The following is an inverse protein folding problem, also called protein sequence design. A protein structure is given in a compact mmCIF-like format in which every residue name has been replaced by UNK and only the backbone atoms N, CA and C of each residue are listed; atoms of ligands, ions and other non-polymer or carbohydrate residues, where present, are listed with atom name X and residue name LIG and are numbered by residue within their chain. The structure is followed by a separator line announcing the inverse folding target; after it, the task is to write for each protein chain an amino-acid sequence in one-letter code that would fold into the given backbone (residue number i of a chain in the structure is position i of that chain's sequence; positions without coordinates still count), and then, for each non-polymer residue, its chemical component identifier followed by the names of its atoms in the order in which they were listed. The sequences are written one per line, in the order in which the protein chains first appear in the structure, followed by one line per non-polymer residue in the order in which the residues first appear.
data_IF_074573610191
#
_entry.id   IF_074573610191
#
_cell.length_a   1.000
_cell.length_b   1.000
_cell.length_c   1.000
_cell.angle_alpha   90.00
_cell.angle_beta   90.00
_cell.angle_gamma   90.00
#
_symmetry.space_group_name_H-M   'P 1'
#
loop_
_entity.id
_entity.type
_entity.pdbx_description
1 polymer ?
#
# COMPACT_ATOMS: atom_id res chain seq x y z
N UNK A 1 6.73 -37.06 -52.02
CA UNK A 1 8.28 -37.37 -53.13
C UNK A 1 7.99 -36.22 -53.12
N UNK A 2 9.20 -35.45 -52.78
CA UNK A 2 10.34 -34.39 -52.95
C UNK A 2 10.91 -34.31 -51.51
N UNK A 3 12.65 -34.24 -51.68
CA UNK A 3 13.43 -34.60 -50.64
C UNK A 3 13.89 -33.78 -49.61
N UNK A 4 14.23 -34.64 -48.42
CA UNK A 4 15.64 -34.51 -48.03
C UNK A 4 16.80 -34.33 -48.68
N UNK A 5 17.55 -33.26 -48.12
CA UNK A 5 18.58 -32.88 -47.86
C UNK A 5 19.26 -31.64 -47.66
N UNK A 6 20.25 -31.15 -47.26
CA UNK A 6 21.37 -31.53 -46.12
C UNK A 6 21.53 -30.34 -45.26
N UNK A 7 22.04 -30.76 -44.01
CA UNK A 7 23.26 -31.24 -43.05
C UNK A 7 24.07 -29.60 -43.04
N UNK A 8 24.74 -29.50 -42.07
CA UNK A 8 25.37 -28.93 -41.45
C UNK A 8 26.19 -27.81 -40.71
N UNK A 9 26.50 -27.31 -39.80
CA UNK A 9 27.44 -26.24 -38.79
C UNK A 9 26.89 -25.92 -38.11
N UNK A 10 26.70 -26.62 -36.78
CA UNK A 10 28.47 -26.67 -35.75
C UNK A 10 28.59 -24.93 -35.21
N UNK A 11 28.56 -24.88 -33.68
CA UNK A 11 29.05 -24.37 -32.78
C UNK A 11 29.04 -22.99 -32.92
N UNK A 12 28.98 -22.42 -31.52
CA UNK A 12 29.64 -21.39 -31.03
C UNK A 12 28.76 -20.98 -29.69
N UNK A 13 29.21 -21.15 -28.15
CA UNK A 13 29.72 -20.29 -27.30
C UNK A 13 28.42 -19.82 -26.49
N UNK A 14 28.30 -20.07 -25.81
CA UNK A 14 27.35 -19.69 -24.50
C UNK A 14 28.65 -18.41 -23.48
N UNK A 15 28.16 -17.45 -22.98
CA UNK A 15 28.82 -16.90 -22.10
C UNK A 15 28.39 -17.10 -20.22
N UNK A 16 29.03 -17.94 -19.83
CA UNK A 16 29.08 -18.07 -18.34
C UNK A 16 30.57 -16.63 -17.73
N UNK A 17 29.71 -15.76 -17.50
CA UNK A 17 30.49 -15.11 -16.40
C UNK A 17 30.11 -14.79 -15.39
N UNK A 18 31.53 -15.34 -14.52
CA UNK A 18 31.41 -14.47 -13.05
C UNK A 18 32.35 -13.68 -12.87
N UNK A 19 32.06 -12.33 -12.33
CA UNK A 19 33.12 -11.46 -11.72
C UNK A 19 32.72 -11.06 -10.51
N UNK A 20 33.41 -11.93 -9.31
CA UNK A 20 33.48 -11.33 -7.63
C UNK A 20 34.65 -10.88 -7.86
N UNK A 21 34.89 -9.77 -7.77
CA UNK A 21 36.58 -9.45 -7.22
C UNK A 21 36.19 -9.42 -5.83
N UNK A 22 37.00 -9.97 -4.80
CA UNK A 22 37.44 -9.95 -3.59
C UNK A 22 37.98 -8.57 -3.28
N UNK A 23 37.64 -7.67 -2.45
CA UNK A 23 38.43 -6.14 -2.14
C UNK A 23 38.65 -6.81 -0.41
N UNK A 24 39.75 -7.58 0.14
CA UNK A 24 40.39 -7.57 1.54
C UNK A 24 41.09 -6.52 1.88
N UNK A 25 40.74 -5.65 2.60
CA UNK A 25 41.59 -4.30 3.65
C UNK A 25 41.33 -4.71 4.58
N UNK A 26 42.30 -5.14 5.44
CA UNK A 26 42.84 -5.13 7.02
C UNK A 26 43.62 -3.82 7.90
N UNK A 27 43.12 -3.79 8.94
CA UNK A 27 43.98 -3.46 10.32
C UNK A 27 43.78 -1.82 9.54
N UNK A 28 43.78 -0.78 11.18
CA UNK A 28 44.47 -0.90 12.06
C UNK A 28 44.16 0.07 13.45
N UNK A 29 44.46 -0.44 14.32
CA UNK A 29 44.10 0.37 15.47
C UNK A 29 42.81 0.45 16.17
N UNK A 30 42.43 0.38 17.67
CA UNK A 30 43.32 0.28 18.46
C UNK A 30 43.08 1.21 19.86
N UNK A 31 42.44 0.65 20.76
CA UNK A 31 42.56 0.94 22.56
C UNK A 31 42.48 0.41 23.50
N UNK A 32 42.99 -0.75 23.76
CA UNK A 32 42.74 -1.34 24.68
C UNK A 32 42.34 -0.98 26.20
N UNK A 33 41.21 -2.22 26.66
CA UNK A 33 41.15 -2.46 27.97
C UNK A 33 41.73 -1.66 28.84
N UNK A 34 41.15 -1.19 30.27
CA UNK A 34 41.37 -0.77 31.55
C UNK A 34 40.53 -2.11 32.40
N UNK A 35 40.78 -3.41 32.48
CA UNK A 35 40.33 -4.06 33.75
C UNK A 35 40.80 -3.20 34.74
N UNK A 36 39.61 -3.45 36.34
CA UNK A 36 40.50 -2.87 37.59
C UNK A 36 39.24 -3.85 38.20
N UNK A 37 39.87 -4.81 39.33
CA UNK A 37 39.24 -5.83 39.95
C UNK A 37 38.46 -4.82 41.65
N UNK A 38 37.74 -5.10 41.83
CA UNK A 38 36.97 -4.38 42.85
C UNK A 38 35.76 -5.52 43.20
N UNK A 39 36.24 -6.13 44.32
CA UNK A 39 34.86 -7.32 45.26
C UNK A 39 33.83 -6.50 45.97
N UNK A 40 32.94 -7.09 46.01
CA UNK A 40 32.18 -7.90 46.43
C UNK A 40 31.42 -6.80 47.87
N UNK A 41 30.01 -6.71 47.28
CA UNK A 41 29.01 -6.92 48.67
C UNK A 41 27.76 -6.69 48.17
N UNK A 42 26.75 -7.53 48.65
CA UNK A 42 25.15 -7.68 48.30
C UNK A 42 24.05 -5.91 48.26
N UNK A 43 23.51 -6.39 47.61
CA UNK A 43 22.49 -5.75 47.96
C UNK A 43 21.01 -6.18 47.11
N UNK A 44 20.50 -7.10 46.68
CA UNK A 44 19.08 -6.67 46.12
C UNK A 44 18.08 -6.05 46.58
N UNK A 45 17.98 -4.29 46.34
CA UNK A 45 17.33 -3.80 46.87
C UNK A 45 16.55 -2.87 45.55
N UNK A 46 15.04 -3.68 45.41
CA UNK A 46 14.16 -2.95 44.35
C UNK A 46 14.03 -1.25 44.70
N UNK A 47 14.49 -0.93 43.42
CA UNK A 47 13.71 0.94 43.70
C UNK A 47 13.00 1.20 42.65
N UNK A 48 11.83 0.78 42.74
CA UNK A 48 10.16 1.33 42.40
C UNK A 48 10.73 2.50 42.27
N UNK A 49 10.35 3.34 41.13
CA UNK A 49 9.81 4.64 41.01
C UNK A 49 10.25 5.41 40.36
N UNK A 50 9.59 5.33 39.04
CA UNK A 50 9.83 6.53 37.56
C UNK A 50 9.14 7.60 38.17
N UNK A 51 8.97 8.75 38.42
CA UNK A 51 8.31 9.79 38.48
C UNK A 51 7.46 10.30 36.92
N UNK A 52 6.32 10.08 37.23
CA UNK A 52 5.52 10.06 36.34
C UNK A 52 4.43 11.58 36.16
N UNK A 53 5.80 12.39 35.02
CA UNK A 53 5.62 13.85 35.09
C UNK A 53 4.00 13.98 34.25
N UNK A 54 3.39 14.87 34.54
CA UNK A 54 2.03 14.95 34.85
C UNK A 54 1.77 15.74 33.33
N UNK A 55 1.09 15.27 32.36
CA UNK A 55 0.00 15.65 31.32
C UNK A 55 -1.49 15.40 31.24
N UNK A 56 -2.40 15.55 32.37
CA UNK A 56 -3.76 15.43 32.34
C UNK A 56 -4.30 16.44 30.76
N UNK A 57 -4.01 16.10 30.15
CA UNK A 57 -5.75 16.41 29.33
C UNK A 57 -6.56 16.41 30.45
N UNK A 58 -7.66 17.57 30.47
CA UNK A 58 -8.48 17.21 30.78
C UNK A 58 -9.77 17.14 30.04
N UNK A 59 -10.48 15.49 30.02
CA UNK A 59 -11.43 15.30 29.34
C UNK A 59 -12.37 15.70 30.41
N UNK A 60 -13.26 16.63 30.48
CA UNK A 60 -14.04 17.16 31.64
C UNK A 60 -15.57 16.22 31.39
N UNK A 61 -15.34 15.51 32.94
CA UNK A 61 -16.58 14.65 33.17
C UNK A 61 -17.95 15.60 33.23
N UNK A 62 -18.60 15.39 32.10
CA UNK A 62 -19.85 15.80 31.93
C UNK A 62 -21.02 14.97 32.79
N UNK A 63 -20.61 15.27 34.23
CA UNK A 63 -21.58 14.92 35.31
C UNK A 63 -22.98 15.36 35.25
N UNK A 64 -24.09 14.97 34.25
CA UNK A 64 -25.15 15.01 34.73
C UNK A 64 -26.00 15.02 35.62
N UNK A 65 -26.18 15.91 36.44
CA UNK A 65 -26.81 16.07 37.62
C UNK A 65 -28.02 16.87 36.69
N UNK A 66 -28.85 16.33 36.41
CA UNK A 66 -30.43 16.49 36.32
C UNK A 66 -31.19 18.11 37.25
N UNK A 67 -31.40 19.30 37.14
CA UNK A 67 -31.92 19.76 38.32
C UNK A 67 -32.90 19.65 38.15
N UNK A 68 -34.11 18.78 39.72
CA UNK A 68 -34.61 19.04 39.99
C UNK A 68 -35.80 20.34 40.48
N UNK A 69 -36.48 20.67 39.30
CA UNK A 69 -37.19 22.83 39.31
C UNK A 69 -38.85 21.78 39.16
N UNK A 70 -39.19 22.10 40.09
CA UNK A 70 -40.16 22.09 40.39
C UNK A 70 -40.96 22.97 39.24
N UNK A 71 -42.00 22.59 38.83
CA UNK A 71 -42.76 23.91 37.78
C UNK A 71 -44.19 24.24 38.32
N UNK A 72 -44.39 24.81 38.67
CA UNK A 72 -45.31 26.09 38.89
C UNK A 72 -46.02 26.65 37.97
N UNK A 73 -47.13 26.28 37.51
CA UNK A 73 -47.96 26.63 36.13
C UNK A 73 -48.41 27.49 35.65
N UNK A 74 -48.62 28.23 34.84
CA UNK A 74 -49.39 29.13 34.18
C UNK A 74 -48.53 30.46 33.59
N UNK A 75 -48.16 30.40 32.36
CA UNK A 75 -48.13 31.17 31.27
C UNK A 75 -47.57 31.02 30.23
N UNK A 76 -48.33 30.91 28.68
CA UNK A 76 -48.49 31.57 27.68
C UNK A 76 -47.86 30.42 26.72
N UNK A 77 -48.75 29.96 26.19
CA UNK A 77 -48.86 29.42 24.35
C UNK A 77 -48.21 29.42 23.71
N UNK A 78 -47.82 31.32 23.92
CA UNK A 78 -46.88 31.70 22.91
C UNK A 78 -45.51 31.22 22.59
N UNK A 79 -44.59 30.71 24.04
CA UNK A 79 -43.36 30.65 23.83
C UNK A 79 -42.83 28.86 22.88
N UNK A 80 -43.97 28.20 22.80
CA UNK A 80 -43.61 26.37 22.23
C UNK A 80 -43.66 26.60 20.39
N UNK A 81 -44.07 27.83 19.50
CA UNK A 81 -44.15 27.68 18.57
C UNK A 81 -43.21 27.95 17.99
N UNK A 82 -42.15 29.49 18.61
CA UNK A 82 -40.95 29.67 18.38
C UNK A 82 -39.68 28.88 18.53
N UNK A 83 -39.51 27.99 19.58
CA UNK A 83 -38.91 26.77 19.38
C UNK A 83 -38.55 25.59 18.57
N UNK A 84 -39.91 25.59 17.73
CA UNK A 84 -40.22 24.66 17.04
C UNK A 84 -39.62 25.48 15.92
N UNK A 85 -39.65 26.49 15.24
CA UNK A 85 -39.39 27.45 14.21
C UNK A 85 -37.97 27.26 13.97
N UNK A 86 -37.05 27.31 15.79
CA UNK A 86 -35.47 27.46 15.72
C UNK A 86 -34.71 26.72 15.64
N UNK A 87 -35.21 25.03 16.02
CA UNK A 87 -34.49 24.41 15.78
C UNK A 87 -34.42 24.01 14.23
N UNK A 88 -35.41 23.84 13.43
CA UNK A 88 -35.53 23.96 12.42
C UNK A 88 -34.68 25.06 11.21
N UNK A 89 -33.78 25.77 11.47
CA UNK A 89 -33.20 26.93 11.15
C UNK A 89 -31.58 26.33 11.33
N UNK A 90 -31.23 25.63 12.44
CA UNK A 90 -29.84 24.70 12.81
C UNK A 90 -29.46 23.89 12.14
N UNK A 91 -30.52 23.48 11.46
CA UNK A 91 -30.42 22.25 10.22
C UNK A 91 -29.97 22.83 8.74
N UNK A 92 -30.03 23.67 8.51
CA UNK A 92 -30.18 24.59 7.15
C UNK A 92 -28.72 25.23 7.13
N UNK A 93 -27.77 25.13 8.24
CA UNK A 93 -26.59 25.92 8.05
C UNK A 93 -25.24 25.21 7.96
N UNK A 94 -25.76 23.86 7.96
CA UNK A 94 -24.61 22.33 7.98
C UNK A 94 -24.23 22.12 6.74
N UNK A 95 -24.58 22.41 5.48
CA UNK A 95 -24.18 21.52 4.81
C UNK A 95 -23.31 21.94 3.51
N UNK A 96 -22.17 23.21 3.77
CA UNK A 96 -21.53 23.36 2.87
C UNK A 96 -19.90 22.86 3.16
N UNK A 97 -19.64 21.63 3.92
CA UNK A 97 -18.61 20.98 4.06
C UNK A 97 -18.77 19.94 3.21
N UNK A 98 -18.61 19.63 1.88
CA UNK A 98 -18.03 19.13 0.70
C UNK A 98 -17.61 19.03 -0.49
N UNK A 99 -16.23 19.90 -0.54
CA UNK A 99 -15.19 19.03 -1.47
C UNK A 99 -14.33 20.16 -1.32
N UNK A 100 -13.23 19.45 -0.40
CA UNK A 100 -12.00 19.78 -0.34
C UNK A 100 -11.48 18.79 -1.77
N UNK A 101 -11.16 19.73 -3.04
CA UNK A 101 -10.55 19.16 -4.10
C UNK A 101 -9.59 18.47 -3.47
N UNK A 102 -9.63 17.00 -3.42
CA UNK A 102 -8.22 16.41 -2.94
C UNK A 102 -7.08 17.15 -3.62
N UNK A 103 -6.14 17.82 -2.85
CA UNK A 103 -4.63 18.10 -3.37
C UNK A 103 -4.34 16.97 -3.87
N UNK A 104 -4.21 17.39 -5.07
CA UNK A 104 -3.73 16.68 -6.27
C UNK A 104 -2.48 15.90 -6.03
N UNK A 105 -1.97 14.82 -5.31
CA UNK A 105 -1.17 13.95 -4.62
C UNK A 105 -0.18 14.07 -6.03
N UNK A 106 1.21 14.67 -6.07
CA UNK A 106 2.24 14.48 -6.84
C UNK A 106 1.72 13.30 -8.16
N UNK A 107 1.02 13.47 -9.25
CA UNK A 107 0.96 12.13 -9.54
C UNK A 107 2.28 12.32 -10.84
N UNK A 108 2.93 10.81 -10.44
CA UNK A 108 3.83 11.03 -12.13
C UNK A 108 2.68 10.61 -13.34
N UNK A 109 3.79 10.56 -14.22
CA UNK A 109 3.16 10.29 -15.72
C UNK A 109 3.92 9.43 -16.28
N UNK A 110 3.74 8.86 -17.02
CA UNK A 110 4.49 7.79 -17.93
C UNK A 110 5.78 7.19 -17.45
N UNK A 111 6.70 7.11 -17.96
CA UNK A 111 8.17 6.71 -17.74
C UNK A 111 8.29 7.31 -15.95
N UNK A 112 7.85 8.64 -15.79
CA UNK A 112 8.04 8.30 -14.15
C UNK A 112 7.62 8.24 -13.26
N UNK A 113 6.06 7.06 -13.76
CA UNK A 113 5.62 6.33 -12.79
C UNK A 113 6.02 5.20 -12.93
N UNK A 114 7.09 4.32 -13.90
CA UNK A 114 7.48 3.26 -13.96
C UNK A 114 8.15 2.58 -12.37
N UNK A 115 8.14 1.28 -11.67
CA UNK A 115 8.76 0.71 -11.15
C UNK A 115 7.95 1.71 -9.73
N UNK A 116 6.65 2.39 -9.62
CA UNK A 116 6.67 3.04 -8.58
C UNK A 116 5.17 2.51 -7.63
N UNK A 117 5.01 2.34 -6.90
CA UNK A 117 3.98 1.76 -6.02
C UNK A 117 2.79 2.63 -6.51
N UNK A 118 1.38 2.43 -7.04
CA UNK A 118 0.50 2.50 -7.18
C UNK A 118 -0.69 3.05 -6.01
N UNK A 119 -0.56 3.18 -5.16
CA UNK A 119 -1.62 3.52 -3.70
C UNK A 119 -0.89 4.60 -3.20
N UNK A 120 -1.55 5.70 -3.11
CA UNK A 120 -1.35 6.86 -3.44
C UNK A 120 -1.18 8.06 -3.75
N UNK A 121 -0.59 7.60 -5.27
CA UNK A 121 -0.26 7.81 -6.65
C UNK A 121 -0.96 8.03 -7.41
N UNK A 122 -1.80 6.64 -7.86
CA UNK A 122 -2.51 6.67 -9.31
C UNK A 122 -3.65 5.00 -8.90
N UNK A 123 -3.96 5.50 -7.97
CA UNK A 123 -5.09 4.54 -7.54
C UNK A 123 -6.39 4.64 -8.01
N UNK A 124 -6.13 6.33 -7.86
CA UNK A 124 -7.49 6.84 -7.26
C UNK A 124 -8.60 7.19 -8.82
N UNK A 125 -8.19 6.99 -9.73
CA UNK A 125 -8.32 7.21 -11.01
C UNK A 125 -9.15 5.24 -11.78
N UNK A 126 -7.97 4.99 -10.91
CA UNK A 126 -7.57 3.68 -11.81
C UNK A 126 -8.65 2.81 -11.91
N UNK A 127 -8.98 2.19 -12.88
CA UNK A 127 -10.32 1.21 -13.39
C UNK A 127 -9.50 -0.37 -14.07
N UNK A 128 -9.74 -1.26 -13.44
CA UNK A 128 -10.30 -2.31 -14.82
C UNK A 128 -10.28 -2.62 -16.23
N UNK A 129 -9.19 -2.96 -16.47
CA UNK A 129 -9.40 -2.79 -18.36
C UNK A 129 -9.15 -4.02 -18.39
N UNK A 130 -8.47 -4.89 -18.50
CA UNK A 130 -8.72 -6.84 -18.56
C UNK A 130 -8.56 -7.59 -17.49
N UNK A 131 -9.55 -8.37 -17.44
CA UNK A 131 -9.38 -9.30 -16.35
C UNK A 131 -9.58 -11.12 -16.68
N UNK A 132 -8.85 -11.62 -16.15
CA UNK A 132 -8.72 -13.40 -16.18
C UNK A 132 -9.09 -13.91 -15.01
N UNK A 133 -9.53 -15.12 -14.94
CA UNK A 133 -9.35 -16.34 -13.53
C UNK A 133 -8.41 -17.31 -13.92
N UNK A 134 -7.50 -17.71 -12.64
CA UNK A 134 -6.89 -18.96 -12.91
C UNK A 134 -7.90 -20.53 -12.58
N UNK A 135 -7.60 -21.48 -13.15
CA UNK A 135 -7.88 -22.46 -13.03
C UNK A 135 -8.75 -22.54 -10.95
N UNK A 136 -7.47 -22.30 -10.48
CA UNK A 136 -7.85 -22.00 -8.91
C UNK A 136 -8.71 -21.09 -7.97
N UNK A 137 -8.85 -20.30 -9.28
CA UNK A 137 -10.34 -19.18 -8.77
C UNK A 137 -9.24 -17.49 -8.19
N UNK A 138 -8.14 -17.74 -8.67
CA UNK A 138 -7.31 -15.76 -8.35
C UNK A 138 -7.85 -15.17 -9.40
N UNK A 139 -8.18 -14.43 -9.32
CA UNK A 139 -8.93 -13.32 -10.47
C UNK A 139 -7.55 -12.27 -10.58
N UNK A 140 -7.38 -12.27 -11.68
CA UNK A 140 -6.43 -11.26 -12.25
C UNK A 140 -6.49 -10.36 -13.01
N UNK A 141 -6.33 -8.79 -12.46
CA UNK A 141 -7.19 -7.62 -12.91
C UNK A 141 -5.75 -7.06 -13.68
N UNK A 142 -5.68 -6.48 -14.79
CA UNK A 142 -4.80 -5.19 -15.10
C UNK A 142 -5.55 -4.04 -14.85
N UNK A 143 -5.12 -3.18 -14.03
CA UNK A 143 -5.25 -1.54 -13.45
C UNK A 143 -4.54 -0.92 -14.49
N UNK A 144 -5.42 -0.20 -14.54
CA UNK A 144 -4.78 0.89 -15.28
C UNK A 144 -5.64 2.56 -14.82
N UNK A 145 -4.47 3.60 -14.84
CA UNK A 145 -4.60 5.23 -14.37
C UNK A 145 -4.92 5.48 -15.41
N UNK A 146 -5.69 6.82 -16.17
CA UNK A 146 -5.56 7.58 -17.45
C UNK A 146 -4.85 8.80 -17.01
N UNK A 147 -4.66 9.56 -16.15
CA UNK A 147 -3.92 10.44 -15.69
C UNK A 147 -2.70 9.95 -15.59
N UNK A 148 -1.98 8.75 -14.87
CA UNK A 148 -0.50 8.68 -14.72
C UNK A 148 -0.23 7.96 -15.75
N UNK A 149 -0.85 7.77 -16.83
CA UNK A 149 -0.66 6.60 -17.86
C UNK A 149 -0.09 5.46 -17.95
N UNK A 150 -0.34 4.72 -16.90
CA UNK A 150 0.53 3.82 -16.14
C UNK A 150 -0.29 2.41 -15.85
N UNK A 151 0.07 1.04 -16.05
CA UNK A 151 -0.42 0.03 -15.61
C UNK A 151 0.30 -0.56 -14.65
N UNK A 152 -0.90 -1.85 -13.63
CA UNK A 152 -0.07 -2.68 -12.83
C UNK A 152 -0.82 -3.64 -12.85
N UNK A 153 -0.35 -4.52 -12.67
CA UNK A 153 -1.72 -5.95 -12.03
C UNK A 153 -1.69 -6.30 -10.44
N UNK A 154 -3.55 -6.35 -10.53
CA UNK A 154 -3.59 -6.92 -9.27
C UNK A 154 -4.37 -8.53 -9.28
N UNK A 155 -3.94 -9.13 -8.14
CA UNK A 155 -4.48 -10.50 -8.01
C UNK A 155 -5.44 -10.28 -6.91
N UNK A 156 -6.58 -10.71 -7.06
CA UNK A 156 -8.04 -11.00 -5.68
C UNK A 156 -8.27 -12.49 -5.79
N UNK A 157 -8.93 -13.02 -4.44
CA UNK A 157 -8.96 -14.33 -4.07
C UNK A 157 -8.12 -15.17 -4.05
N UNK A 158 -6.40 -14.71 -3.83
CA UNK A 158 -5.05 -15.23 -3.90
C UNK A 158 -5.17 -16.00 -2.50
N UNK A 159 -4.42 -16.72 -2.16
CA UNK A 159 -3.60 -17.24 -1.01
C UNK A 159 -2.09 -16.57 -0.83
N UNK A 160 -1.63 -16.79 0.66
CA UNK A 160 -0.32 -16.41 0.49
C UNK A 160 0.52 -17.48 -0.05
N UNK A 161 1.39 -16.89 -0.85
CA UNK A 161 2.55 -17.58 -1.81
C UNK A 161 1.91 -17.97 -3.63
N UNK A 162 0.44 -16.96 -3.84
CA UNK A 162 0.18 -16.74 -4.80
C UNK A 162 0.98 -15.65 -5.63
N UNK A 163 0.92 -15.18 -7.18
CA UNK A 163 1.43 -14.00 -7.22
C UNK A 163 1.21 -13.24 -8.25
N UNK A 164 1.00 -11.91 -8.75
CA UNK A 164 0.86 -11.33 -9.56
C UNK A 164 2.10 -11.09 -10.62
N UNK A 165 1.72 -10.36 -11.65
CA UNK A 165 3.20 -9.83 -12.44
C UNK A 165 2.58 -8.67 -13.99
N UNK A 166 3.16 -8.05 -13.79
CA UNK A 166 2.87 -6.87 -14.98
C UNK A 166 3.71 -7.17 -15.94
N UNK A 167 3.46 -7.16 -17.07
CA UNK A 167 4.52 -7.42 -18.21
C UNK A 167 4.26 -5.90 -19.64
N UNK A 168 5.48 -5.25 -19.67
CA UNK A 168 5.50 -4.33 -20.60
C UNK A 168 5.63 -4.59 -22.16
N UNK A 169 5.31 -4.32 -23.57
CA UNK A 169 5.82 -5.20 -24.57
C UNK A 169 7.41 -4.42 -24.80
N UNK A 170 7.37 -3.01 -23.78
CA UNK A 170 8.84 -2.89 -23.82
C UNK A 170 9.91 -2.89 -22.89
N UNK A 171 10.29 -4.54 -22.02
CA UNK A 171 10.48 -5.22 -21.85
C UNK A 171 10.70 -5.43 -19.99
N UNK A 172 9.73 -3.77 -19.53
CA UNK A 172 9.60 -3.73 -18.02
C UNK A 172 8.83 -4.88 -17.94
N UNK A 173 9.13 -5.44 -16.71
CA UNK A 173 8.20 -6.35 -15.80
C UNK A 173 8.28 -6.25 -14.11
N UNK A 174 7.36 -6.49 -13.87
CA UNK A 174 7.43 -6.34 -11.91
C UNK A 174 6.50 -7.65 -11.47
N UNK A 175 7.00 -8.48 -10.57
CA UNK A 175 6.06 -9.63 -9.74
C UNK A 175 6.22 -8.81 -8.68
N UNK A 176 5.32 -9.49 -8.12
CA UNK A 176 4.84 -8.99 -6.39
C UNK A 176 3.66 -10.90 -5.69
N UNK A 177 4.45 -11.11 -4.70
CA UNK A 177 4.06 -11.98 -4.31
C UNK A 177 2.83 -11.73 -3.22
N UNK A 178 1.84 -12.39 -2.38
CA UNK A 178 0.89 -12.21 -1.60
C UNK A 178 1.31 -13.06 -0.27
N UNK A 179 2.06 -11.99 0.41
CA UNK A 179 2.54 -12.47 1.68
C UNK A 179 1.39 -12.40 2.83
N UNK A 180 0.63 -12.10 2.62
CA UNK A 180 -0.79 -12.37 3.57
C UNK A 180 -1.59 -11.56 3.35
N UNK A 181 -3.09 -12.46 3.79
CA UNK A 181 -4.40 -11.76 3.05
C UNK A 181 -4.61 -12.33 1.74
N UNK A 182 -5.56 -11.70 0.67
CA UNK A 182 -6.09 -12.15 -0.51
C UNK A 182 -5.77 -11.82 -1.73
N UNK A 183 -4.97 -10.84 -1.43
CA UNK A 183 -5.29 -9.74 -2.70
C UNK A 183 -3.33 -9.39 -2.68
N UNK A 184 -2.62 -8.44 -3.75
CA UNK A 184 -2.00 -7.92 -4.02
C UNK A 184 -1.71 -7.54 -5.42
N UNK A 185 -1.20 -6.43 -5.09
CA UNK A 185 -0.68 -5.77 -6.64
C UNK A 185 0.92 -5.86 -6.91
N UNK A 186 1.23 -5.52 -8.20
CA UNK A 186 2.62 -4.70 -8.69
C UNK A 186 3.07 -3.28 -8.69
N UNK A 187 4.43 -2.76 -8.74
CA UNK A 187 4.64 -1.88 -9.34
C UNK A 187 3.88 -1.44 -10.54
N UNK A 188 4.08 -0.28 -10.77
CA UNK A 188 3.35 0.59 -12.12
C UNK A 188 4.38 -0.19 -13.56
N UNK A 189 3.72 -0.10 -14.66
CA UNK A 189 4.61 -0.24 -16.05
C UNK A 189 4.08 1.06 -16.65
N UNK A 190 4.75 2.09 -17.34
CA UNK A 190 4.64 3.20 -18.08
C UNK A 190 3.52 2.20 -19.44
N UNK A 191 2.96 3.10 -19.85
CA UNK A 191 1.59 2.65 -21.09
C UNK A 191 1.80 4.09 -21.79
N UNK A 192 2.57 4.80 -21.78
CA UNK A 192 2.95 6.03 -22.64
C UNK A 192 2.76 5.09 -24.85
N UNK A 193 2.41 5.56 -25.38
CA UNK A 193 2.25 4.94 -26.57
C UNK A 193 3.52 5.24 -27.23
N UNK A 194 4.44 3.75 -27.55
CA UNK A 194 3.40 2.73 -27.94
C UNK A 194 3.52 1.30 -27.17
N UNK A 195 4.15 1.59 -25.94
CA UNK A 195 4.08 0.69 -25.13
C UNK A 195 2.31 0.09 -24.39
N UNK A 196 2.26 -0.80 -24.78
CA UNK A 196 1.07 -1.93 -23.73
C UNK A 196 1.35 -2.70 -22.50
N UNK A 197 0.55 -2.65 -22.12
CA UNK A 197 0.37 -3.73 -20.80
C UNK A 197 -0.28 -5.00 -20.44
N UNK A 198 0.08 -6.60 -19.81
CA UNK A 198 -0.50 -7.71 -19.78
C UNK A 198 -0.43 -7.69 -18.08
N UNK A 199 -1.51 -8.35 -17.57
CA UNK A 199 -1.14 -8.97 -16.00
C UNK A 199 -1.15 -10.48 -16.34
N UNK A 200 -0.39 -10.85 -15.74
CA UNK A 200 -0.42 -12.31 -15.31
C UNK A 200 -0.58 -12.76 -13.66
N UNK A 201 -1.34 -13.67 -13.66
CA UNK A 201 -0.93 -14.33 -12.15
C UNK A 201 -1.42 -16.01 -11.88
N UNK A 202 -1.32 -16.21 -10.63
CA UNK A 202 -1.57 -17.78 -9.83
C UNK A 202 -0.59 -18.18 -8.87
N UNK A 203 -0.65 -19.36 -8.68
CA UNK A 203 0.04 -20.14 -7.33
C UNK A 203 1.20 -20.11 -8.02
N UNK A 204 1.62 -20.47 -9.49
CA UNK A 204 2.66 -20.74 -10.05
C UNK A 204 3.13 -20.41 -11.33
N UNK A 205 4.12 -20.05 -12.09
CA UNK A 205 4.67 -19.75 -13.47
C UNK A 205 3.61 -20.87 -14.15
N UNK A 206 3.65 -21.81 -14.06
CA UNK A 206 3.17 -23.17 -14.61
C UNK A 206 1.80 -23.05 -15.11
N UNK A 207 0.39 -22.54 -13.81
CA UNK A 207 -0.70 -22.44 -14.27
C UNK A 207 -1.07 -20.76 -13.89
N UNK A 208 -0.29 -20.32 -14.49
CA UNK A 208 -0.61 -18.67 -14.16
C UNK A 208 -1.77 -18.57 -15.80
N UNK A 209 -2.52 -17.16 -15.29
CA UNK A 209 -3.07 -16.94 -16.52
C UNK A 209 -2.85 -15.43 -16.97
N UNK A 210 -2.88 -15.19 -17.86
CA UNK A 210 -2.56 -13.41 -18.69
C UNK A 210 -3.59 -13.08 -19.31
N UNK A 211 -4.09 -11.84 -18.95
CA UNK A 211 -4.75 -10.86 -19.72
C UNK A 211 -4.33 -10.38 -21.21
N UNK A 212 -5.03 -10.33 -22.17
CA UNK A 212 -4.73 -9.83 -23.41
C UNK A 212 -3.55 -8.75 -23.27
N UNK A 213 -3.17 -7.83 -24.00
CA UNK A 213 -2.33 -6.94 -23.99
C UNK A 213 -3.54 -5.38 -24.48
N UNK A 214 -3.43 -4.54 -23.27
CA UNK A 214 -3.93 -3.28 -23.20
C UNK A 214 -2.88 -2.19 -24.37
#
# INVERSE_FOLDING_TARGET
MVPFSDLSGSAGVAPEGPVRSSGSGNTTAGCRRRAGPGRLSGAWTRCLTVPSSLLTAAVGSISLCPPLMDMGGHMSSLRRAAFRLLLVMATVLGSLTFAAGQANAVSCYGWTCDGRDPQGLCSADARTVLSTTTPLGVRVELRYSRTCRAAWARITNAWPGDFADVDSNGGTSYTATVSSGHDVYTLMVDDVNPLKARACGGASFNDMRCTGWF
#
